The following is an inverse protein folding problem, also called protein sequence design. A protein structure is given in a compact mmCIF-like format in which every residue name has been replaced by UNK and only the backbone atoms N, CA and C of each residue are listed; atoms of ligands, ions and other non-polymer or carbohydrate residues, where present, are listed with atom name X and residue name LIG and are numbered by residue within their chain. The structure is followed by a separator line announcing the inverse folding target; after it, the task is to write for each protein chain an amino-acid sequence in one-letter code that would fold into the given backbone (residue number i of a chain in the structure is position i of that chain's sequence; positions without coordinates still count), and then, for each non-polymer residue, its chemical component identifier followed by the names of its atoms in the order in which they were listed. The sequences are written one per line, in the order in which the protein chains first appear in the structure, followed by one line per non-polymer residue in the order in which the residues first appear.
data_IF_973835107899
#
_entry.id   IF_973835107899
#
_cell.length_a   1.000
_cell.length_b   1.000
_cell.length_c   1.000
_cell.angle_alpha   90.00
_cell.angle_beta   90.00
_cell.angle_gamma   90.00
#
_symmetry.space_group_name_H-M   'P 1'
#
loop_
_entity.id
_entity.type
_entity.pdbx_description
1 polymer ?
#
# COMPACT_ATOMS: atom_id res chain seq x y z
N UNK A 1 -16.26 -8.55 65.55
CA UNK A 1 -15.11 -7.51 64.59
C UNK A 1 -14.75 -7.71 63.84
N UNK A 2 -15.85 -7.13 62.34
CA UNK A 2 -14.80 -7.70 61.30
C UNK A 2 -14.57 -6.58 60.53
N UNK A 3 -13.70 -7.04 60.02
CA UNK A 3 -12.88 -5.83 59.50
C UNK A 3 -13.10 -5.86 57.89
N UNK A 4 -13.60 -4.70 57.29
CA UNK A 4 -13.73 -4.92 55.99
C UNK A 4 -13.09 -4.76 55.13
N UNK A 5 -12.11 -5.41 54.21
CA UNK A 5 -11.31 -5.01 53.27
C UNK A 5 -11.61 -3.96 52.16
N UNK A 6 -10.29 -3.18 52.23
CA UNK A 6 -9.77 -1.93 51.29
C UNK A 6 -10.10 -2.68 50.23
N UNK A 7 -11.33 -2.10 49.11
CA UNK A 7 -11.38 -2.17 47.59
C UNK A 7 -10.44 -1.14 47.15
N UNK A 8 -9.49 -1.64 46.67
CA UNK A 8 -8.68 -0.18 45.19
C UNK A 8 -9.17 -0.06 44.27
N UNK A 9 -9.40 1.43 44.92
CA UNK A 9 -10.28 2.60 43.86
C UNK A 9 -9.64 2.22 42.72
N UNK A 10 -10.03 1.57 41.33
CA UNK A 10 -9.68 1.86 40.02
C UNK A 10 -9.66 3.55 40.14
N UNK A 11 -8.37 3.79 39.63
CA UNK A 11 -8.33 5.43 39.19
C UNK A 11 -8.94 5.71 37.82
N UNK A 12 -10.09 6.17 38.11
CA UNK A 12 -10.74 7.15 36.96
C UNK A 12 -9.51 7.87 36.13
N UNK A 13 -8.60 7.36 35.26
CA UNK A 13 -8.57 8.67 34.10
C UNK A 13 -9.03 9.76 33.68
N UNK A 14 -8.84 11.02 34.58
CA UNK A 14 -9.26 12.10 33.72
C UNK A 14 -9.71 12.33 32.40
N UNK A 15 -10.67 12.43 31.37
CA UNK A 15 -10.59 12.70 29.96
C UNK A 15 -9.08 13.67 30.17
N UNK A 16 -8.73 13.73 29.02
CA UNK A 16 -7.67 14.77 28.55
C UNK A 16 -8.39 16.29 27.69
N UNK A 17 -7.76 17.00 28.18
CA UNK A 17 -8.39 18.34 27.60
C UNK A 17 -8.98 17.97 26.49
N UNK A 18 -9.90 18.92 26.00
CA UNK A 18 -10.77 18.40 24.21
C UNK A 18 -9.77 19.52 23.44
N UNK A 19 -9.34 18.95 22.14
CA UNK A 19 -8.20 19.26 21.33
C UNK A 19 -6.60 19.05 21.96
N UNK A 20 -6.32 18.32 23.05
CA UNK A 20 -5.14 17.80 23.49
C UNK A 20 -4.66 16.44 22.32
N UNK A 21 -2.75 16.58 22.10
CA UNK A 21 -2.49 15.75 22.12
C UNK A 21 -3.38 13.89 22.26
N UNK A 22 -3.84 14.00 23.37
CA UNK A 22 -3.84 12.96 24.07
C UNK A 22 -5.21 12.61 23.85
N UNK A 23 -6.00 13.71 23.74
CA UNK A 23 -7.85 13.88 22.94
C UNK A 23 -8.14 13.25 21.73
N UNK A 24 -7.10 13.61 20.84
CA UNK A 24 -7.29 13.64 19.52
C UNK A 24 -6.60 11.93 19.49
N UNK A 25 -5.62 11.06 19.68
CA UNK A 25 -5.69 10.11 19.65
C UNK A 25 -6.68 9.07 20.22
N UNK A 26 -7.17 9.86 21.64
CA UNK A 26 -8.11 8.92 22.45
C UNK A 26 -9.87 8.70 21.09
N UNK A 27 -9.92 9.98 20.52
CA UNK A 27 -11.16 9.97 20.02
C UNK A 27 -11.06 10.28 18.60
N UNK A 28 -10.06 9.63 18.32
CA UNK A 28 -9.72 9.96 16.33
C UNK A 28 -10.96 8.82 15.78
N UNK A 29 -10.96 8.04 16.68
CA UNK A 29 -12.28 6.97 15.57
C UNK A 29 -13.99 8.09 15.25
N UNK A 30 -14.12 8.76 16.80
CA UNK A 30 -15.05 9.15 16.45
C UNK A 30 -15.24 10.61 15.65
N UNK A 31 -13.91 11.41 15.90
CA UNK A 31 -13.61 12.43 14.72
C UNK A 31 -13.67 11.76 13.57
N UNK A 32 -12.80 10.86 13.30
CA UNK A 32 -13.28 10.51 11.46
C UNK A 32 -14.54 10.19 10.85
N UNK A 33 -15.54 9.85 12.38
CA UNK A 33 -17.13 9.18 12.14
C UNK A 33 -17.68 10.27 11.55
N UNK A 34 -17.36 11.22 12.69
CA UNK A 34 -18.12 13.15 12.93
C UNK A 34 -17.95 13.15 11.07
N UNK A 35 -16.62 13.36 10.70
CA UNK A 35 -16.25 13.94 9.06
C UNK A 35 -16.70 13.29 8.39
N UNK A 36 -16.96 11.75 8.28
CA UNK A 36 -17.41 11.15 7.56
C UNK A 36 -18.96 11.06 7.10
N UNK A 37 -19.80 11.22 8.56
CA UNK A 37 -21.22 11.63 8.75
C UNK A 37 -21.50 13.26 7.70
N UNK A 38 -20.90 14.24 7.89
CA UNK A 38 -21.05 15.45 7.55
C UNK A 38 -20.96 15.17 5.66
N UNK A 39 -20.23 14.46 5.10
CA UNK A 39 -20.06 14.16 3.65
C UNK A 39 -21.05 13.20 3.11
N UNK A 40 -21.51 12.21 4.02
CA UNK A 40 -22.85 11.32 3.79
C UNK A 40 -23.95 12.08 3.96
N UNK A 41 -24.42 13.12 4.65
CA UNK A 41 -25.79 13.97 4.94
C UNK A 41 -25.64 15.12 3.80
N UNK A 42 -24.58 15.31 3.86
CA UNK A 42 -24.10 16.38 2.57
C UNK A 42 -24.77 15.14 0.93
N UNK A 43 -24.50 14.24 0.95
CA UNK A 43 -25.32 13.66 -0.16
C UNK A 43 -26.45 13.27 -0.06
N UNK A 44 -27.35 13.61 0.86
CA UNK A 44 -28.30 13.50 0.99
C UNK A 44 -29.48 14.30 0.50
N UNK A 45 -28.95 15.99 0.49
CA UNK A 45 -29.64 16.82 0.18
C UNK A 45 -28.89 17.56 -1.19
N UNK A 46 -30.11 18.11 -2.09
CA UNK A 46 -30.08 18.31 -3.32
C UNK A 46 -28.98 19.40 -3.62
N UNK A 47 -28.84 20.34 -2.52
CA UNK A 47 -27.78 21.47 -2.72
C UNK A 47 -26.87 21.35 -2.51
N UNK A 48 -26.35 20.49 -1.80
CA UNK A 48 -24.83 19.96 -0.66
C UNK A 48 -24.57 18.63 -1.91
N UNK A 49 -25.41 18.10 -2.71
CA UNK A 49 -24.97 16.90 -3.51
C UNK A 49 -23.96 17.47 -3.96
N UNK A 50 -24.12 18.13 -5.35
CA UNK A 50 -23.20 18.66 -5.90
C UNK A 50 -21.59 18.85 -5.08
N UNK A 51 -21.52 19.56 -4.43
CA UNK A 51 -20.76 19.70 -3.59
C UNK A 51 -19.54 18.40 -2.80
N UNK A 52 -21.12 17.80 -2.20
CA UNK A 52 -20.12 16.48 -1.05
C UNK A 52 -19.89 15.36 -2.29
N UNK A 53 -20.28 15.79 -3.92
CA UNK A 53 -20.02 14.54 -4.36
C UNK A 53 -18.58 14.30 -5.20
N UNK A 54 -18.19 16.20 -5.30
CA UNK A 54 -17.06 16.30 -5.74
C UNK A 54 -15.56 15.84 -4.47
N UNK A 55 -16.01 15.43 -3.12
CA UNK A 55 -15.37 14.95 -2.38
C UNK A 55 -15.02 13.65 -2.45
N UNK A 56 -16.08 13.20 -2.68
CA UNK A 56 -16.70 11.22 -2.49
C UNK A 56 -16.41 10.61 -3.95
N UNK A 57 -16.97 11.39 -5.29
CA UNK A 57 -16.35 10.55 -6.67
C UNK A 57 -15.51 10.46 -7.12
N UNK A 58 -14.34 9.75 -7.40
CA UNK A 58 -13.13 9.82 -8.06
C UNK A 58 -13.55 10.97 -9.12
N UNK A 59 -12.46 12.43 -9.06
CA UNK A 59 -12.68 12.79 -10.28
C UNK A 59 -11.51 13.14 -11.19
N UNK A 60 -10.47 12.31 -10.73
CA UNK A 60 -8.93 12.30 -11.87
C UNK A 60 -9.35 11.58 -12.87
N UNK A 61 -8.82 11.81 -14.14
CA UNK A 61 -8.46 10.50 -15.72
C UNK A 61 -9.86 10.27 -15.39
N UNK A 62 -10.52 10.24 -17.32
CA UNK A 62 -12.09 9.71 -17.92
C UNK A 62 -12.25 8.23 -17.74
N UNK A 63 -13.46 8.45 -16.48
CA UNK A 63 -14.13 7.25 -16.59
C UNK A 63 -14.78 7.06 -17.47
N UNK A 64 -15.26 5.24 -17.96
CA UNK A 64 -15.94 5.05 -18.73
C UNK A 64 -17.64 4.94 -18.55
N UNK A 65 -18.54 5.60 -18.64
CA UNK A 65 -19.89 5.28 -18.40
C UNK A 65 -20.16 4.10 -19.32
N UNK A 66 -20.19 3.26 -18.57
CA UNK A 66 -20.81 1.66 -18.92
C UNK A 66 -22.71 2.19 -18.49
N UNK A 67 -23.19 2.40 -19.82
CA UNK A 67 -24.68 2.46 -19.36
C UNK A 67 -25.01 1.04 -19.17
N UNK A 68 -25.90 0.93 -18.29
CA UNK A 68 -26.22 -0.11 -17.49
C UNK A 68 -27.38 -0.80 -18.72
N UNK A 69 -26.61 -1.82 -19.17
CA UNK A 69 -27.76 -2.19 -20.11
C UNK A 69 -28.49 -3.81 -19.57
N UNK A 70 -29.95 -3.51 -18.64
CA UNK A 70 -30.49 -4.26 -18.17
C UNK A 70 -31.04 -3.99 -16.71
N UNK A 71 -31.96 -3.79 -16.33
CA UNK A 71 -32.81 -3.75 -15.14
C UNK A 71 -32.33 -4.71 -13.68
N UNK A 72 -32.13 -4.45 -13.07
CA UNK A 72 -32.02 -4.85 -11.69
C UNK A 72 -30.80 -5.45 -10.40
N UNK A 73 -29.88 -5.17 -11.41
CA UNK A 73 -28.52 -5.55 -10.63
C UNK A 73 -28.18 -4.84 -9.48
N UNK A 74 -28.58 -5.11 -8.80
CA UNK A 74 -27.94 -4.86 -7.06
C UNK A 74 -26.08 -4.37 -7.67
N UNK A 75 -25.30 -3.22 -7.47
CA UNK A 75 -24.23 -3.21 -7.46
C UNK A 75 -23.78 -3.68 -6.13
N UNK A 76 -23.53 -4.48 -5.82
CA UNK A 76 -23.08 -5.40 -4.48
C UNK A 76 -22.00 -3.91 -4.45
N UNK A 77 -21.98 -3.16 -3.72
CA UNK A 77 -20.94 -2.36 -2.90
C UNK A 77 -20.31 -3.06 -2.41
N UNK A 78 -18.56 -4.26 -2.64
CA UNK A 78 -17.91 -4.90 -2.07
C UNK A 78 -16.86 -3.58 -1.84
N UNK A 79 -16.91 -2.66 -1.55
CA UNK A 79 -15.71 -1.98 -1.28
C UNK A 79 -15.90 -0.90 -0.08
N UNK A 80 -15.45 -1.12 0.67
CA UNK A 80 -15.16 -0.24 1.49
C UNK A 80 -14.96 -0.07 3.45
N UNK A 81 -16.11 -1.64 3.84
CA UNK A 81 -16.01 -1.67 5.55
C UNK A 81 -14.60 -2.54 5.62
N UNK A 82 -14.01 -3.32 4.84
CA UNK A 82 -13.14 -4.60 4.81
C UNK A 82 -11.96 -4.66 5.60
N UNK A 83 -11.27 -2.93 5.66
CA UNK A 83 -10.27 -2.62 5.94
C UNK A 83 -10.20 -1.56 7.37
N UNK A 84 -11.30 -1.30 7.47
CA UNK A 84 -11.37 0.39 8.75
C UNK A 84 -11.55 -0.54 10.04
N UNK A 85 -12.47 -1.42 9.89
CA UNK A 85 -13.04 -2.27 10.87
C UNK A 85 -12.17 -3.26 11.48
N UNK A 86 -10.57 -3.64 11.31
CA UNK A 86 -10.25 -5.17 11.13
C UNK A 86 -9.06 -5.32 12.36
N UNK A 87 -8.88 -3.20 12.18
CA UNK A 87 -7.82 -2.73 13.05
C UNK A 87 -7.57 -2.74 14.61
N UNK A 88 -8.95 -2.97 15.59
CA UNK A 88 -8.92 -3.58 16.62
C UNK A 88 -9.36 -4.40 17.39
N UNK A 89 -10.02 -5.75 16.47
CA UNK A 89 -10.50 -6.88 16.76
C UNK A 89 -9.41 -8.26 16.72
N UNK A 90 -8.35 -8.09 16.23
CA UNK A 90 -7.72 -9.45 15.63
C UNK A 90 -6.63 -9.94 16.35
N UNK A 91 -5.58 -8.74 17.03
CA UNK A 91 -4.78 -9.39 17.91
C UNK A 91 -4.95 -9.73 19.05
N UNK A 92 -6.50 -9.39 19.28
CA UNK A 92 -6.94 -10.38 20.37
C UNK A 92 -7.64 -11.60 20.46
N UNK A 93 -7.23 -12.06 19.29
CA UNK A 93 -8.35 -13.38 19.12
C UNK A 93 -7.36 -14.66 19.05
N UNK A 94 -6.10 -14.53 18.59
CA UNK A 94 -5.17 -15.26 18.10
C UNK A 94 -4.07 -15.69 19.16
N UNK A 95 -3.74 -14.47 20.35
CA UNK A 95 -2.68 -14.47 21.27
C UNK A 95 -2.54 -15.32 22.04
N UNK A 96 -2.83 -16.52 22.41
CA UNK A 96 -2.09 -17.53 23.42
C UNK A 96 -0.66 -18.10 23.03
N UNK A 97 -0.04 -16.94 22.85
CA UNK A 97 0.93 -17.29 22.58
C UNK A 97 2.28 -16.28 23.22
N UNK A 98 2.94 -17.11 23.70
CA UNK A 98 4.56 -16.67 24.87
C UNK A 98 5.25 -15.68 24.24
N UNK A 99 5.01 -14.72 23.21
CA UNK A 99 5.60 -13.43 22.26
C UNK A 99 6.16 -12.32 23.38
N UNK A 100 7.64 -12.14 23.03
CA UNK A 100 7.67 -10.64 23.66
C UNK A 100 7.01 -9.47 23.68
N UNK A 101 6.88 -8.72 24.10
CA UNK A 101 5.89 -7.29 23.70
C UNK A 101 6.45 -6.67 22.44
N UNK A 102 8.14 -6.61 22.15
CA UNK A 102 8.71 -6.23 21.21
C UNK A 102 8.50 -7.22 19.51
N UNK A 103 8.34 -8.26 19.96
CA UNK A 103 7.77 -9.82 19.14
C UNK A 103 6.07 -9.60 18.36
N UNK A 104 4.81 -9.11 19.47
CA UNK A 104 3.93 -9.18 19.84
C UNK A 104 3.81 -7.75 18.56
N UNK A 105 4.79 -6.48 18.53
CA UNK A 105 4.09 -5.60 18.28
C UNK A 105 4.74 -5.79 16.34
N UNK A 106 5.58 -6.47 16.13
CA UNK A 106 6.68 -6.64 15.17
C UNK A 106 5.66 -7.87 14.03
N UNK A 107 5.11 -8.77 14.85
CA UNK A 107 3.53 -9.15 14.29
C UNK A 107 2.58 -8.77 14.31
N UNK A 108 1.83 -8.08 14.73
CA UNK A 108 1.02 -7.05 14.33
C UNK A 108 1.16 -6.24 13.46
N UNK A 109 2.53 -5.74 12.96
CA UNK A 109 2.40 -4.82 12.20
C UNK A 109 2.56 -5.91 10.29
N UNK A 110 3.31 -6.77 10.75
CA UNK A 110 3.49 -8.31 9.54
C UNK A 110 2.02 -8.87 9.35
N UNK A 111 1.11 -8.38 9.98
CA UNK A 111 0.40 -9.43 9.67
C UNK A 111 -1.17 -7.94 9.02
N UNK A 112 -0.74 -6.93 9.64
CA UNK A 112 -1.60 -5.57 9.03
C UNK A 112 -0.98 -5.77 7.83
N UNK A 113 -0.12 -5.83 7.20
CA UNK A 113 1.10 -5.75 6.07
C UNK A 113 0.32 -6.85 5.06
N UNK A 114 0.51 -7.88 5.90
CA UNK A 114 -0.10 -9.29 5.20
C UNK A 114 -1.68 -8.84 4.09
N UNK A 115 -2.39 -8.60 5.00
CA UNK A 115 -3.59 -8.76 4.71
C UNK A 115 -3.79 -7.55 3.55
N UNK A 116 -3.13 -5.73 3.46
CA UNK A 116 -2.89 -5.03 2.43
C UNK A 116 -2.53 -5.58 1.39
N UNK A 117 -1.40 -6.09 1.29
CA UNK A 117 -0.58 -6.64 0.38
C UNK A 117 -1.53 -7.54 -0.19
N UNK A 118 -2.21 -9.01 0.43
CA UNK A 118 -3.01 -9.80 -0.06
C UNK A 118 -3.76 -9.05 -0.75
N UNK A 119 -4.79 -8.17 -0.63
CA UNK A 119 -6.25 -7.51 -1.14
C UNK A 119 -5.56 -6.69 -2.08
N UNK A 120 -4.55 -6.02 -2.39
CA UNK A 120 -4.12 -5.06 -3.27
C UNK A 120 -3.56 -6.17 -4.49
N UNK A 121 -2.80 -7.43 -4.12
CA UNK A 121 -2.70 -8.12 -5.04
C UNK A 121 -3.63 -9.05 -5.71
N UNK A 122 -4.59 -9.52 -5.27
CA UNK A 122 -6.17 -9.95 -5.36
C UNK A 122 -6.86 -8.46 -6.46
N UNK A 123 -7.08 -7.77 -6.02
CA UNK A 123 -7.11 -6.60 -6.81
C UNK A 123 -6.47 -5.88 -8.00
N UNK A 124 -5.22 -6.21 -7.93
CA UNK A 124 -4.79 -5.94 -9.56
C UNK A 124 -4.77 -7.44 -10.29
N UNK A 125 -4.89 -8.19 -9.89
CA UNK A 125 -4.50 -9.63 -10.49
C UNK A 125 -6.23 -9.87 -11.30
N UNK A 126 -7.34 -9.28 -10.64
CA UNK A 126 -8.57 -9.04 -11.17
C UNK A 126 -8.90 -7.87 -11.73
N UNK A 127 -8.17 -6.45 -11.91
CA UNK A 127 -7.82 -5.52 -12.75
C UNK A 127 -7.36 -6.28 -14.30
N UNK A 128 -6.00 -7.23 -13.80
CA UNK A 128 -5.62 -7.79 -15.05
C UNK A 128 -6.51 -9.05 -15.92
N UNK A 129 -7.05 -9.63 -15.17
CA UNK A 129 -8.00 -10.83 -15.84
C UNK A 129 -9.39 -9.84 -16.90
N UNK A 130 -9.74 -8.73 -16.07
CA UNK A 130 -10.49 -7.73 -16.77
C UNK A 130 -10.51 -7.61 -17.70
N UNK A 131 -9.20 -6.90 -17.71
CA UNK A 131 -8.45 -6.37 -19.19
C UNK A 131 -7.36 -7.03 -19.73
N UNK A 132 -7.32 -8.64 -19.90
CA UNK A 132 -6.78 -9.28 -20.34
C UNK A 132 -6.01 -9.53 -21.80
N UNK A 133 -6.40 -8.38 -22.22
CA UNK A 133 -5.63 -8.23 -23.76
C UNK A 133 -4.75 -7.58 -23.46
N UNK A 134 -4.57 -6.18 -22.96
CA UNK A 134 -3.92 -5.03 -22.33
C UNK A 134 -2.68 -5.33 -21.57
N UNK A 135 -2.54 -6.77 -21.15
CA UNK A 135 -1.24 -7.13 -20.77
C UNK A 135 -0.85 -8.98 -21.20
N UNK A 136 -1.51 -9.46 -21.97
CA UNK A 136 -0.93 -10.38 -23.00
C UNK A 136 0.35 -10.60 -23.65
N UNK A 137 0.56 -9.66 -24.05
CA UNK A 137 1.56 -8.94 -25.03
C UNK A 137 2.32 -7.82 -24.09
N UNK A 138 3.72 -7.52 -23.62
CA UNK A 138 4.23 -7.17 -22.80
C UNK A 138 4.36 -5.75 -23.55
N UNK A 139 4.39 -5.46 -25.10
CA UNK A 139 4.31 -3.95 -25.95
C UNK A 139 2.99 -3.46 -25.27
N UNK A 140 2.00 -4.14 -24.91
CA UNK A 140 0.39 -2.99 -24.49
C UNK A 140 0.63 -2.69 -23.36
N UNK A 141 1.77 -2.72 -22.49
CA UNK A 141 1.96 -2.20 -21.26
C UNK A 141 2.47 -0.60 -21.80
N UNK A 142 2.72 -0.47 -23.36
CA UNK A 142 2.57 1.73 -23.58
C UNK A 142 2.00 1.77 -24.72
N UNK A 143 1.85 0.23 -25.78
CA UNK A 143 0.74 0.88 -26.87
C UNK A 143 -0.29 2.03 -26.80
N UNK A 144 -1.01 2.45 -27.38
CA UNK A 144 -1.75 2.90 -27.00
C UNK A 144 -2.02 4.09 -25.90
N UNK A 145 -0.75 4.82 -25.40
CA UNK A 145 -0.12 5.75 -24.50
C UNK A 145 -0.26 6.88 -25.62
N UNK A 146 -1.38 8.44 -25.15
CA UNK A 146 -2.12 8.21 -24.38
C UNK A 146 -3.00 7.70 -24.52
N UNK A 147 -3.83 7.92 -25.38
CA UNK A 147 -5.52 7.48 -25.78
C UNK A 147 -5.99 6.47 -24.78
N UNK A 148 -5.76 5.63 -24.88
CA UNK A 148 -6.27 4.32 -24.26
C UNK A 148 -5.87 4.23 -22.55
N UNK A 149 -4.82 4.72 -22.61
CA UNK A 149 -4.51 5.13 -20.82
C UNK A 149 -5.31 6.25 -20.11
N UNK A 150 -5.32 7.70 -20.48
CA UNK A 150 -6.09 7.93 -19.90
C UNK A 150 -7.29 8.15 -19.34
N UNK A 151 -8.41 7.07 -20.51
CA UNK A 151 -9.41 6.27 -19.86
C UNK A 151 -9.51 5.30 -18.97
N UNK A 152 -10.10 4.98 -17.84
CA UNK A 152 -9.80 4.04 -16.35
C UNK A 152 -10.97 3.62 -16.35
N UNK A 153 -11.33 2.75 -15.80
CA UNK A 153 -12.51 1.88 -15.56
C UNK A 153 -12.71 2.71 -14.22
N UNK A 154 -13.81 2.70 -13.68
CA UNK A 154 -14.04 2.77 -11.72
C UNK A 154 -13.42 2.41 -10.81
N UNK A 155 -13.11 0.84 -11.25
CA UNK A 155 -12.69 -0.17 -10.68
C UNK A 155 -10.90 0.22 -10.49
N UNK A 156 -10.52 0.30 -11.56
CA UNK A 156 -8.86 0.68 -11.79
C UNK A 156 -8.49 1.93 -11.26
N UNK A 157 -9.34 2.86 -10.77
CA UNK A 157 -9.49 4.56 -10.77
C UNK A 157 -9.42 4.04 -9.45
N UNK A 158 -10.60 3.48 -8.41
CA UNK A 158 -10.56 3.08 -6.95
C UNK A 158 -9.69 2.21 -6.46
N UNK A 159 -8.65 1.11 -7.20
CA UNK A 159 -7.61 0.35 -6.73
C UNK A 159 -6.15 1.55 -6.84
N UNK A 160 -5.98 2.14 -7.41
CA UNK A 160 -4.83 3.48 -7.54
C UNK A 160 -4.96 4.39 -5.80
N UNK A 161 -6.09 5.01 -5.88
CA UNK A 161 -6.45 5.80 -4.83
C UNK A 161 -6.60 5.42 -3.69
N UNK A 162 -6.80 3.85 -3.55
CA UNK A 162 -7.04 2.95 -2.40
C UNK A 162 -5.25 2.97 -2.35
N UNK A 163 -4.42 2.45 -2.68
CA UNK A 163 -3.13 2.56 -2.79
C UNK A 163 -2.67 3.46 -1.90
N UNK A 164 -2.79 4.85 -2.80
CA UNK A 164 -2.36 5.50 -2.11
C UNK A 164 -3.03 6.53 -0.88
N UNK A 165 -4.26 5.58 -0.60
CA UNK A 165 -5.35 6.35 0.48
C UNK A 165 -4.37 5.16 2.25
N UNK A 166 -4.08 4.24 1.72
CA UNK A 166 -3.44 2.97 2.66
C UNK A 166 -2.16 3.76 2.77
N UNK A 167 -0.91 4.30 1.74
CA UNK A 167 0.04 4.95 2.29
C UNK A 167 0.05 6.34 2.71
N UNK A 168 -1.13 6.78 2.63
CA UNK A 168 -1.32 8.30 3.43
C UNK A 168 -1.51 7.86 4.97
N UNK A 169 -2.26 6.81 5.29
CA UNK A 169 -3.32 6.32 6.35
C UNK A 169 -2.15 6.00 7.41
N UNK A 170 -1.15 5.63 6.74
CA UNK A 170 0.24 5.19 7.46
C UNK A 170 1.18 6.34 8.60
N UNK A 171 0.74 7.84 7.97
CA UNK A 171 1.14 8.71 8.90
C UNK A 171 0.48 8.93 9.91
N UNK A 172 -0.65 9.61 10.07
CA UNK A 172 -1.61 9.31 11.27
C UNK A 172 -1.24 7.78 11.94
N UNK A 173 -1.38 7.00 11.29
CA UNK A 173 -0.49 5.41 12.35
C UNK A 173 0.58 5.41 12.98
N UNK A 174 1.25 6.04 12.14
CA UNK A 174 2.47 6.27 13.10
C UNK A 174 3.20 6.91 14.84
N UNK A 175 1.94 7.54 14.95
CA UNK A 175 1.50 8.78 15.62
C UNK A 175 1.10 7.93 16.60
N UNK A 176 -0.32 7.41 16.25
CA UNK A 176 -1.14 6.50 17.29
C UNK A 176 -0.74 5.38 17.94
N UNK A 177 -0.06 4.56 16.88
CA UNK A 177 1.23 3.21 17.51
C UNK A 177 2.41 3.96 18.63
N UNK A 178 2.24 5.08 18.38
CA UNK A 178 3.93 5.93 19.30
C UNK A 178 4.76 5.18 19.31
N UNK A 179 5.40 5.50 17.83
CA UNK A 179 6.56 4.68 17.49
C UNK A 179 7.76 5.08 17.69
N UNK A 180 9.44 4.76 17.49
CA UNK A 180 10.51 5.22 18.09
C UNK A 180 10.16 6.88 16.37
N UNK A 181 11.22 7.58 16.39
CA UNK A 181 11.74 8.03 15.84
C UNK A 181 12.56 7.56 14.73
N UNK A 182 13.59 6.84 15.18
CA UNK A 182 14.18 5.67 14.32
C UNK A 182 13.79 5.12 13.44
N UNK A 183 12.28 4.62 13.92
CA UNK A 183 11.35 3.84 13.28
C UNK A 183 10.34 4.33 11.98
N UNK A 184 9.73 5.59 12.69
CA UNK A 184 9.04 6.43 11.86
C UNK A 184 9.80 6.61 10.60
N UNK A 185 11.12 7.06 10.76
CA UNK A 185 12.11 7.35 9.79
C UNK A 185 12.26 6.94 8.37
N UNK A 186 12.13 5.50 9.28
CA UNK A 186 12.42 4.34 8.07
C UNK A 186 10.98 4.02 7.68
N UNK A 187 10.21 4.20 8.16
CA UNK A 187 8.86 3.84 7.72
C UNK A 187 8.14 4.78 6.61
N UNK A 188 8.60 5.97 6.68
CA UNK A 188 8.21 7.24 6.23
C UNK A 188 9.20 7.40 4.82
N UNK A 189 10.30 6.84 4.84
CA UNK A 189 10.85 6.35 3.45
C UNK A 189 9.99 5.84 2.80
N UNK A 190 9.74 4.63 3.14
CA UNK A 190 8.94 3.38 2.45
C UNK A 190 7.46 3.82 2.23
N UNK A 191 6.71 4.70 2.97
CA UNK A 191 5.71 5.29 2.55
C UNK A 191 5.70 6.62 1.18
N UNK A 192 6.53 7.27 1.38
CA UNK A 192 6.70 8.61 0.43
C UNK A 192 6.67 7.73 -0.82
N UNK A 193 7.96 6.31 -0.62
CA UNK A 193 8.57 5.94 -2.56
C UNK A 193 6.78 5.58 -2.68
N UNK A 194 6.05 4.61 -2.04
CA UNK A 194 5.04 4.47 -2.53
C UNK A 194 4.10 5.45 -2.91
N UNK A 195 3.71 6.67 -2.50
CA UNK A 195 2.77 7.42 -2.53
C UNK A 195 3.32 8.41 -3.90
N UNK A 196 5.07 8.74 -3.98
CA UNK A 196 5.43 9.36 -5.51
C UNK A 196 4.92 8.32 -6.40
N UNK A 197 6.01 6.70 -6.72
CA UNK A 197 5.52 6.15 -7.73
C UNK A 197 4.39 5.71 -8.32
N UNK A 198 2.99 5.69 -7.44
CA UNK A 198 1.93 5.26 -7.37
C UNK A 198 1.31 6.41 -7.78
N UNK A 199 1.78 8.04 -7.44
CA UNK A 199 0.83 9.12 -7.76
C UNK A 199 1.07 9.83 -9.40
N UNK A 200 2.82 9.08 -9.58
CA UNK A 200 3.42 9.21 -11.07
C UNK A 200 2.85 8.87 -12.10
N UNK A 201 2.37 7.29 -11.88
CA UNK A 201 1.79 6.03 -12.21
C UNK A 201 0.42 6.82 -12.73
N UNK A 202 -0.62 7.51 -11.67
CA UNK A 202 -1.78 7.38 -11.83
C UNK A 202 -1.70 9.29 -12.36
N UNK A 203 -1.05 9.96 -12.31
CA UNK A 203 -1.35 11.25 -12.86
C UNK A 203 -0.65 11.75 -14.12
N UNK A 204 0.32 10.49 -14.60
CA UNK A 204 0.88 11.11 -15.97
C UNK A 204 0.33 10.26 -16.84
N UNK A 205 -0.76 8.88 -16.54
CA UNK A 205 -1.14 7.90 -17.00
C UNK A 205 -0.43 6.86 -17.60
N UNK A 206 0.73 6.59 -16.90
CA UNK A 206 1.58 5.73 -16.73
C UNK A 206 0.80 3.81 -16.26
N UNK A 207 -0.71 4.12 -16.24
CA UNK A 207 -1.24 3.08 -15.37
C UNK A 207 -0.98 1.86 -15.50
N UNK A 208 -0.47 1.25 -16.39
CA UNK A 208 -0.85 -0.30 -17.20
C UNK A 208 0.84 -0.65 -16.21
N UNK A 209 1.69 0.45 -16.96
CA UNK A 209 3.29 -0.23 -16.59
C UNK A 209 3.33 -0.22 -14.76
N UNK A 210 2.43 1.14 -14.09
CA UNK A 210 2.66 1.05 -12.58
C UNK A 210 1.76 -0.19 -11.97
N UNK A 211 0.59 -0.75 -12.83
CA UNK A 211 0.08 -1.67 -12.05
C UNK A 211 0.76 -2.99 -11.94
N UNK A 212 1.85 -3.36 -13.21
CA UNK A 212 2.72 -4.48 -13.27
C UNK A 212 3.48 -4.56 -12.15
N UNK A 213 4.42 -2.81 -12.30
CA UNK A 213 5.33 -2.71 -10.99
C UNK A 213 4.47 -2.77 -9.49
N UNK A 214 3.17 -2.19 -9.08
CA UNK A 214 2.96 -2.71 -7.92
C UNK A 214 2.61 -4.16 -7.54
N UNK A 215 2.37 -4.91 -8.62
CA UNK A 215 1.61 -6.28 -8.45
C UNK A 215 3.13 -6.92 -8.13
N UNK A 216 4.42 -6.83 -8.97
CA UNK A 216 5.76 -7.66 -8.46
C UNK A 216 6.20 -6.99 -7.22
N UNK A 217 5.70 -5.91 -6.87
CA UNK A 217 6.42 -5.58 -5.56
C UNK A 217 5.53 -5.82 -4.13
N UNK A 218 4.47 -6.42 -4.49
CA UNK A 218 3.56 -6.67 -3.45
C UNK A 218 3.40 -8.01 -3.17
N UNK A 219 3.67 -8.92 -4.67
CA UNK A 219 3.92 -10.36 -4.45
C UNK A 219 5.47 -10.63 -3.73
N UNK A 220 5.99 -9.15 -3.63
CA UNK A 220 7.20 -10.20 -3.18
C UNK A 220 7.01 -9.36 -1.42
N UNK A 221 6.10 -8.29 -0.90
CA UNK A 221 6.43 -8.46 -0.02
C UNK A 221 5.13 -9.38 0.92
N UNK A 222 3.99 -10.08 0.05
CA UNK A 222 3.54 -11.04 0.21
C UNK A 222 3.94 -12.58 1.14
N UNK A 223 4.87 -12.82 -0.06
CA UNK A 223 6.06 -14.32 0.43
C UNK A 223 6.82 -13.52 1.83
N UNK A 224 7.21 -12.57 2.06
CA UNK A 224 8.12 -11.93 2.92
C UNK A 224 7.24 -11.79 4.29
N UNK A 225 6.21 -11.53 4.23
CA UNK A 225 5.25 -11.46 5.47
C UNK A 225 4.69 -12.34 5.90
N UNK A 226 4.53 -13.61 4.48
CA UNK A 226 4.42 -14.80 5.16
C UNK A 226 5.42 -15.55 5.70
N UNK A 227 6.45 -15.45 5.46
CA UNK A 227 7.75 -16.24 5.56
C UNK A 227 7.95 -15.54 7.50
N UNK A 228 7.75 -14.25 7.60
CA UNK A 228 8.30 -13.63 9.27
C UNK A 228 6.80 -14.06 9.69
N UNK A 229 5.90 -13.96 9.55
CA UNK A 229 4.23 -14.45 10.70
C UNK A 229 4.83 -16.26 10.79
N UNK A 230 5.27 -16.88 9.86
CA UNK A 230 5.51 -17.88 10.24
C UNK A 230 6.75 -18.47 11.25
N UNK A 231 7.93 -17.19 11.16
CA UNK A 231 8.79 -17.15 12.08
C UNK A 231 8.20 -17.32 13.93
N UNK A 232 7.16 -16.01 13.72
CA UNK A 232 7.26 -15.57 15.16
C UNK A 232 6.15 -16.58 15.77
N UNK A 233 5.33 -17.64 15.31
CA UNK A 233 4.43 -18.67 15.17
C UNK A 233 5.38 -19.98 15.55
N UNK A 234 6.77 -19.91 15.22
CA UNK A 234 7.66 -21.13 15.72
C UNK A 234 7.72 -21.80 14.76
N UNK A 235 6.92 -21.69 13.68
CA UNK A 235 7.12 -22.69 12.36
C UNK A 235 8.18 -22.72 11.85
N UNK A 236 9.47 -23.15 12.48
CA UNK A 236 11.12 -23.33 11.84
C UNK A 236 11.01 -23.99 10.50
N UNK A 237 10.60 -25.17 10.62
CA UNK A 237 10.70 -26.03 9.50
C UNK A 237 9.72 -25.26 7.79
N UNK A 238 8.84 -24.46 7.99
CA UNK A 238 8.20 -23.84 7.03
C UNK A 238 8.90 -22.47 6.88
N UNK A 239 9.29 -21.60 8.00
CA UNK A 239 9.46 -20.46 8.06
C UNK A 239 11.06 -20.27 7.33
N UNK A 240 12.22 -21.16 7.49
CA UNK A 240 13.05 -20.88 6.86
C UNK A 240 13.46 -21.14 5.44
N UNK A 241 12.43 -22.33 4.63
CA UNK A 241 12.56 -22.46 3.40
C UNK A 241 11.46 -21.02 2.82
N UNK A 242 10.62 -20.68 3.41
CA UNK A 242 10.18 -19.51 2.90
C UNK A 242 10.81 -18.28 3.15
N UNK A 243 11.61 -18.14 4.04
CA UNK A 243 12.56 -16.92 3.58
C UNK A 243 13.67 -16.72 2.70
N UNK A 244 14.20 -17.89 2.37
CA UNK A 244 15.18 -18.34 0.99
C UNK A 244 14.15 -18.38 -0.39
N UNK A 245 12.67 -19.00 -0.31
CA UNK A 245 11.76 -18.46 -1.50
C UNK A 245 11.85 -16.82 -2.00
N UNK A 246 11.74 -16.16 -0.63
CA UNK A 246 12.07 -14.69 -0.76
C UNK A 246 12.29 -14.17 -1.07
N UNK A 247 14.14 -14.70 -0.60
CA UNK A 247 15.42 -14.10 -1.20
C UNK A 247 15.38 -14.51 -3.02
N UNK A 248 14.37 -15.15 -3.29
CA UNK A 248 14.78 -15.57 -4.84
C UNK A 248 13.64 -14.65 -5.68
N UNK A 249 12.68 -15.03 -4.69
CA UNK A 249 11.43 -14.00 -5.47
C UNK A 249 12.03 -12.40 -5.55
N UNK A 250 12.53 -11.91 -4.61
CA UNK A 250 12.98 -10.66 -4.73
C UNK A 250 13.91 -10.11 -5.70
N UNK A 251 15.02 -11.16 -5.60
CA UNK A 251 15.96 -10.53 -6.74
C UNK A 251 15.45 -10.67 -8.38
N UNK A 252 14.54 -11.78 -8.69
CA UNK A 252 13.66 -11.73 -9.65
C UNK A 252 12.81 -10.63 -9.24
N UNK A 253 11.74 -10.46 -8.84
CA UNK A 253 11.24 -8.89 -9.02
C UNK A 253 11.87 -8.08 -9.45
N UNK A 254 12.94 -7.29 -8.66
CA UNK A 254 13.84 -6.40 -8.97
C UNK A 254 14.48 -6.05 -10.60
N UNK A 255 14.98 -7.48 -10.79
CA UNK A 255 15.42 -7.26 -12.35
C UNK A 255 14.03 -7.29 -13.19
N UNK A 256 12.42 -8.30 -12.90
CA UNK A 256 11.38 -7.88 -13.70
C UNK A 256 11.65 -6.36 -14.31
N UNK A 257 11.26 -5.76 -12.26
CA UNK A 257 10.71 -4.51 -12.62
C UNK A 257 11.82 -3.56 -13.49
N UNK A 258 13.01 -3.67 -13.43
CA UNK A 258 14.25 -2.69 -14.22
C UNK A 258 13.71 -3.20 -15.49
N UNK A 259 13.75 -4.51 -16.26
CA UNK A 259 13.40 -4.93 -17.51
C UNK A 259 12.37 -4.43 -17.88
N UNK A 260 11.07 -3.91 -17.26
CA UNK A 260 9.85 -3.80 -17.64
C UNK A 260 10.37 -1.82 -17.84
N UNK A 261 10.78 -1.48 -16.85
CA UNK A 261 10.85 0.17 -16.70
C UNK A 261 11.54 0.66 -18.30
N UNK A 262 13.07 -0.01 -18.34
CA UNK A 262 13.66 -0.27 -20.14
C UNK A 262 12.70 -0.39 -20.97
N UNK A 263 12.11 -1.80 -20.99
CA UNK A 263 11.05 -1.58 -22.39
C UNK A 263 10.11 -0.71 -22.62
N UNK A 264 9.51 -0.35 -21.50
CA UNK A 264 8.59 0.98 -21.52
C UNK A 264 8.90 2.28 -21.73
N UNK A 265 9.72 2.53 -20.62
CA UNK A 265 10.33 4.09 -20.96
C UNK A 265 11.29 4.41 -21.97
N UNK A 266 12.37 3.65 -22.32
CA UNK A 266 13.96 3.92 -23.29
C UNK A 266 13.31 3.26 -24.51
N UNK A 267 12.70 2.25 -24.40
CA UNK A 267 12.35 1.93 -26.20
C UNK A 267 10.83 1.90 -26.21
N UNK A 268 9.68 2.06 -25.88
CA UNK A 268 8.10 1.80 -25.85
C UNK A 268 7.91 3.12 -25.79
N UNK A 269 7.72 4.20 -24.83
CA UNK A 269 7.28 5.55 -25.20
C UNK A 269 7.77 6.27 -25.94
N UNK A 270 9.02 5.82 -26.03
CA UNK A 270 10.26 6.61 -27.37
C UNK A 270 9.56 7.24 -28.73
N UNK A 271 8.72 5.86 -29.11
CA UNK A 271 7.83 6.02 -30.32
C UNK A 271 6.89 7.30 -30.53
N UNK A 272 6.35 7.48 -29.47
CA UNK A 272 5.36 8.25 -29.24
C UNK A 272 5.84 9.76 -28.10
N UNK A 273 7.16 10.00 -28.15
CA UNK A 273 7.80 10.96 -27.35
C UNK A 273 7.03 12.79 -28.17
N UNK A 274 6.75 13.40 -27.14
CA UNK A 274 6.38 14.57 -27.53
C UNK A 274 7.42 15.97 -26.81
N UNK A 275 7.75 17.14 -27.89
CA UNK A 275 8.70 17.98 -27.41
C UNK A 275 8.22 19.12 -25.95
N UNK A 276 6.76 18.72 -26.06
CA UNK A 276 5.64 19.52 -24.83
C UNK A 276 5.09 18.52 -24.01
N UNK A 277 4.62 19.09 -22.82
CA UNK A 277 3.13 18.19 -21.73
C UNK A 277 1.41 18.54 -22.70
N UNK A 278 1.07 18.15 -23.04
CA UNK A 278 -0.50 18.14 -23.82
C UNK A 278 -1.36 17.68 -22.39
N UNK A 279 -1.67 18.49 -21.79
CA UNK A 279 -2.64 18.70 -21.14
C UNK A 279 -4.26 18.01 -21.76
N UNK A 280 -4.99 18.66 -22.76
CA UNK A 280 -5.80 18.30 -23.34
C UNK A 280 -5.66 17.48 -23.79
N UNK A 281 -4.51 16.58 -24.28
CA UNK A 281 -4.87 15.05 -25.01
C UNK A 281 -4.65 13.99 -23.94
N UNK A 282 -3.89 14.50 -22.55
CA UNK A 282 -3.23 13.58 -21.51
C UNK A 282 -2.36 12.93 -21.64
N UNK A 283 -1.50 13.80 -22.61
CA UNK A 283 0.24 13.09 -23.01
C UNK A 283 1.30 14.04 -21.97
N UNK A 284 1.93 13.14 -21.51
CA UNK A 284 2.84 13.64 -20.14
C UNK A 284 4.48 13.47 -20.71
N UNK A 285 3.92 12.68 -21.86
CA UNK A 285 5.72 11.61 -22.59
C UNK A 285 6.48 12.86 -23.35
N UNK A 286 7.01 13.33 -22.29
CA UNK A 286 8.52 14.42 -23.00
C UNK A 286 9.63 13.67 -22.22
N UNK A 287 10.45 13.61 -23.32
CA UNK A 287 12.20 13.15 -23.13
C UNK A 287 12.47 13.25 -20.97
N UNK A 288 12.08 14.61 -21.00
CA UNK A 288 13.01 14.54 -19.68
C UNK A 288 12.02 14.28 -18.55
N UNK A 289 10.83 13.92 -18.64
CA UNK A 289 10.08 13.30 -17.51
C UNK A 289 9.89 11.59 -17.78
N UNK A 290 9.91 11.07 -19.30
CA UNK A 290 10.05 10.02 -19.43
C UNK A 290 11.73 9.19 -18.59
N UNK A 291 12.64 9.97 -19.08
CA UNK A 291 13.91 9.27 -18.56
C UNK A 291 13.79 9.67 -17.01
N UNK A 292 13.41 10.59 -16.56
CA UNK A 292 13.58 10.68 -15.14
C UNK A 292 12.75 9.75 -14.07
N UNK A 293 11.51 9.36 -14.81
CA UNK A 293 10.75 8.21 -14.25
C UNK A 293 11.37 6.56 -14.73
N UNK A 294 12.23 6.37 -15.61
CA UNK A 294 13.10 5.32 -15.89
C UNK A 294 14.08 5.45 -14.48
N UNK A 295 14.50 6.63 -14.27
CA UNK A 295 15.81 6.74 -13.72
C UNK A 295 15.73 6.63 -12.38
N UNK A 296 13.97 6.96 -11.93
CA UNK A 296 13.20 6.75 -10.23
C UNK A 296 13.34 5.19 -10.31
N UNK A 297 12.78 4.63 -11.51
CA UNK A 297 12.55 3.08 -10.99
C UNK A 297 13.77 2.37 -10.90
N UNK A 298 15.21 3.04 -11.95
CA UNK A 298 15.91 1.87 -11.44
C UNK A 298 16.72 2.60 -10.45
N UNK A 299 17.09 3.68 -9.75
CA UNK A 299 17.30 4.22 -8.98
C UNK A 299 16.81 3.30 -7.83
N UNK A 300 15.30 3.04 -7.43
CA UNK A 300 14.62 2.73 -6.38
C UNK A 300 15.50 0.82 -6.50
N UNK A 301 15.18 0.37 -7.34
CA UNK A 301 15.40 -0.97 -7.20
C UNK A 301 17.11 -1.24 -7.37
N UNK A 302 17.62 -0.12 -7.41
CA UNK A 302 19.48 -0.69 -6.90
C UNK A 302 19.17 -0.03 -5.46
N UNK A 303 18.84 0.87 -5.16
CA UNK A 303 18.79 1.13 -4.08
C UNK A 303 18.21 -0.21 -2.82
N UNK A 304 17.12 -0.58 -3.36
CA UNK A 304 16.66 -2.06 -2.70
C UNK A 304 17.34 -3.34 -2.84
N UNK A 305 18.38 -3.37 -3.93
CA UNK A 305 19.33 -4.10 -3.98
C UNK A 305 20.65 -3.93 -3.13
N UNK A 306 20.85 -2.92 -3.17
CA UNK A 306 21.65 -2.76 -2.16
C UNK A 306 21.60 -3.00 -0.58
N UNK A 307 20.68 -3.02 0.14
CA UNK A 307 19.83 -2.64 0.76
C UNK A 307 19.75 -4.08 1.60
N UNK A 308 18.99 -5.24 0.22
CA UNK A 308 19.71 -6.79 0.71
C UNK A 308 20.86 -7.10 0.59
N UNK A 309 21.91 -6.28 -0.38
CA UNK A 309 23.27 -7.59 -0.12
C UNK A 309 23.64 -6.51 1.01
N UNK A 310 23.39 -5.78 1.65
CA UNK A 310 24.12 -5.25 2.84
C UNK A 310 23.56 -6.32 4.44
N UNK A 311 22.50 -6.02 4.13
CA UNK A 311 21.28 -7.00 4.91
C UNK A 311 22.14 -8.65 4.89
N UNK A 312 22.46 -8.90 4.02
CA UNK A 312 23.07 -10.18 3.87
C UNK A 312 24.73 -10.35 4.58
N UNK A 313 25.39 -9.50 4.00
CA UNK A 313 26.83 -9.37 4.46
C UNK A 313 26.79 -9.06 5.06
N UNK A 314 25.69 -8.69 5.96
CA UNK A 314 26.05 -8.41 7.66
C UNK A 314 25.97 -9.46 8.56
N UNK A 315 24.63 -10.37 7.79
CA UNK A 315 24.77 -11.71 8.65
C UNK A 315 25.95 -12.44 8.65
N UNK A 316 26.59 -12.66 7.33
CA UNK A 316 27.74 -13.09 7.22
C UNK A 316 29.13 -12.82 7.70
N UNK A 317 29.13 -11.87 7.72
CA UNK A 317 30.25 -11.28 8.80
C UNK A 317 29.53 -11.46 10.01
N UNK A 318 28.35 -11.24 11.26
CA UNK A 318 28.29 -12.01 11.92
C UNK A 318 28.37 -13.54 12.16
N UNK A 319 27.82 -14.08 11.37
CA UNK A 319 28.17 -15.68 11.68
C UNK A 319 29.77 -16.21 11.49
N UNK A 320 30.53 -15.38 10.56
CA UNK A 320 32.38 -15.46 10.64
C UNK A 320 32.51 -15.28 12.16
N UNK A 321 32.01 -14.20 12.36
CA UNK A 321 32.39 -13.55 14.17
C UNK A 321 32.28 -14.37 15.11
N UNK A 322 30.70 -15.26 14.91
CA UNK A 322 30.72 -16.29 15.90
C UNK A 322 31.00 -17.47 16.16
N UNK A 323 31.85 -17.78 15.02
CA UNK A 323 32.83 -18.71 14.47
C UNK A 323 34.05 -18.60 15.19
N UNK A 324 34.17 -17.49 15.23
CA UNK A 324 35.87 -16.75 15.80
C UNK A 324 35.48 -17.24 16.98
N UNK A 325 34.99 -16.64 17.64
CA UNK A 325 34.39 -16.63 18.93
C UNK A 325 34.24 -18.14 19.53
N UNK A 326 34.06 -18.94 18.72
CA UNK A 326 33.43 -20.25 19.67
C UNK A 326 34.66 -20.88 19.21
N UNK A 327 35.53 -20.68 18.75
CA UNK A 327 36.97 -21.46 18.42
C UNK A 327 37.69 -21.14 19.66
#
# INVERSE_FOLDING_TARGET
MVKPQGGTKASKKAQPPVLSHEFVIQNHGDIMSCIIMVFIVGLMFPFTNSISSVFIAPQYNGTYVVEAAGEGGQDREVYGEGTILFENFLPVYFFQTHLSKVSTFKFGESFHQLFFVAYSLGHALFLISEQLENFIDIKRIWLGYPAEHRVMTASYKIFFLLQLAYWVHQFPEFYFQKLKREEIRQKTVQALVHIIFISAAYFLNFTRVGLVLIVLEYFTQLVFHIARLAHFLGRKTFSAPAFQTYNIIFILARFCSVILAVMTFWYGLRQAEQPFIDYSAGNFNTAVLRLNMLLGVVLLQLYLLYSFVAYHLGRFRDSAAKKKKGR
#
